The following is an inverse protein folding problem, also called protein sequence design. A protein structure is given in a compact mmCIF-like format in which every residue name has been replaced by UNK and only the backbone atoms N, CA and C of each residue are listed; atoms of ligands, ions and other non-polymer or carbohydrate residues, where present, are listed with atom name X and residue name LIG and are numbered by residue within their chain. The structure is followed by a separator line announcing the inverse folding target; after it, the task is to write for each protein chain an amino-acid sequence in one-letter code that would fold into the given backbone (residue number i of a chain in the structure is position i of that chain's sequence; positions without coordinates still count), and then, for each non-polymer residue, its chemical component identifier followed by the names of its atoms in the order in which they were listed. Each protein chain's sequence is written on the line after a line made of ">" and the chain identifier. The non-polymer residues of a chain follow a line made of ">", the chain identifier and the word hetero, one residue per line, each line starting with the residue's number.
data_IF_991835731772
#
_entry.id   IF_991835731772
#
_cell.length_a   1.000
_cell.length_b   1.000
_cell.length_c   1.000
_cell.angle_alpha   90.00
_cell.angle_beta   90.00
_cell.angle_gamma   90.00
#
_symmetry.space_group_name_H-M   'P 1'
#
loop_
_entity.id
_entity.type
_entity.pdbx_description
1 polymer ?
#
# COMPACT_ATOMS: atom_id res chain seq x y z
N UNK A 1 3.94 18.62 27.19
CA UNK A 1 3.84 17.40 26.95
C UNK A 1 3.37 17.61 25.10
N UNK A 2 4.88 17.31 24.42
CA UNK A 2 4.43 17.51 23.44
C UNK A 2 4.16 16.27 22.62
N UNK A 3 2.75 15.99 22.51
CA UNK A 3 2.59 14.69 22.09
C UNK A 3 3.04 14.30 20.14
N UNK A 4 3.35 13.33 19.59
CA UNK A 4 3.90 13.62 18.39
C UNK A 4 2.41 13.96 17.32
N UNK A 5 1.81 14.68 17.28
CA UNK A 5 0.74 14.53 15.94
C UNK A 5 0.78 13.24 15.20
N UNK A 6 -0.21 12.63 15.45
CA UNK A 6 -0.58 11.20 14.66
C UNK A 6 -1.01 11.52 12.83
N UNK A 7 0.37 11.44 12.51
CA UNK A 7 -0.15 12.28 10.90
C UNK A 7 -1.05 10.69 10.37
N UNK A 8 -2.24 11.65 9.67
CA UNK A 8 -3.36 10.51 9.62
C UNK A 8 -3.14 9.49 8.20
N UNK A 9 -2.92 8.17 8.52
CA UNK A 9 -2.62 7.29 7.77
C UNK A 9 -3.28 8.15 6.21
N UNK A 10 -2.78 7.78 5.14
CA UNK A 10 -2.64 7.66 4.03
C UNK A 10 -3.25 6.71 3.48
N UNK A 11 -4.74 6.05 2.50
CA UNK A 11 -4.72 5.38 1.61
C UNK A 11 -3.95 5.02 0.84
N UNK A 12 -3.31 3.98 0.19
CA UNK A 12 -2.50 3.86 -0.88
C UNK A 12 -3.11 4.28 -2.43
N UNK A 13 -4.30 4.12 -1.96
CA UNK A 13 -4.60 3.63 -3.78
C UNK A 13 -5.21 5.16 -3.86
N UNK A 14 -6.18 5.90 -3.01
CA UNK A 14 -6.71 6.99 -3.05
C UNK A 14 -6.57 8.29 -2.51
N UNK A 15 -4.88 7.91 -1.93
CA UNK A 15 -4.05 9.55 -1.49
C UNK A 15 -4.89 10.04 -0.04
N UNK A 16 -5.97 9.83 -0.15
CA UNK A 16 -6.36 10.63 1.37
C UNK A 16 -6.49 9.77 2.48
N UNK A 17 -6.39 10.44 3.80
CA UNK A 17 -6.21 10.25 4.96
C UNK A 17 -7.80 9.17 5.34
N UNK A 18 -7.38 8.54 5.57
CA UNK A 18 -8.37 7.30 6.55
C UNK A 18 -8.44 7.23 7.34
N UNK A 19 -9.53 7.80 7.87
CA UNK A 19 -10.08 7.49 9.54
C UNK A 19 -9.77 6.25 9.92
N UNK A 20 -10.13 4.81 9.37
CA UNK A 20 -9.96 3.83 9.35
C UNK A 20 -8.95 2.90 8.55
N UNK A 21 -7.74 2.66 8.86
CA UNK A 21 -6.77 1.87 8.46
C UNK A 21 -7.22 0.49 8.16
N UNK A 22 -7.40 -0.38 7.36
CA UNK A 22 -7.32 -1.87 6.92
C UNK A 22 -5.54 -1.62 6.28
N UNK A 23 -4.26 -3.15 6.58
CA UNK A 23 -3.55 -2.98 6.19
C UNK A 23 -3.52 -4.25 5.53
N UNK A 24 -3.44 -4.39 4.40
CA UNK A 24 -3.80 -5.73 3.27
C UNK A 24 -1.77 -5.76 2.64
N UNK A 25 -1.74 -7.00 2.16
CA UNK A 25 0.17 -7.30 1.46
C UNK A 25 -0.24 -7.53 0.27
N UNK A 26 -0.03 -6.44 -0.48
CA UNK A 26 -0.25 -6.44 -1.76
C UNK A 26 1.07 -7.18 -2.40
N UNK A 27 0.90 -7.58 -3.30
CA UNK A 27 1.73 -8.67 -4.52
C UNK A 27 1.65 -8.19 -5.73
N UNK A 28 3.20 -7.85 -6.02
CA UNK A 28 3.03 -6.99 -7.31
C UNK A 28 4.46 -7.98 -7.96
N UNK A 29 4.76 -7.58 -9.28
CA UNK A 29 6.44 -7.81 -9.74
C UNK A 29 6.54 -6.51 -10.18
N UNK A 30 7.84 -6.66 -9.62
CA UNK A 30 8.47 -5.28 -9.46
C UNK A 30 9.98 -5.60 -10.15
N UNK A 31 10.66 -4.87 -11.33
CA UNK A 31 12.05 -4.95 -11.78
C UNK A 31 12.83 -4.54 -10.22
N UNK A 32 13.93 -5.60 -9.69
CA UNK A 32 14.90 -5.04 -8.98
C UNK A 32 16.26 -4.64 -9.79
N UNK A 33 16.51 -3.62 -9.56
CA UNK A 33 17.79 -3.00 -10.56
C UNK A 33 18.68 -3.53 -10.11
N UNK A 34 18.67 -4.16 -7.93
CA UNK A 34 20.28 -4.62 -7.74
C UNK A 34 20.30 -5.75 -8.36
N UNK A 35 19.44 -6.66 -8.57
CA UNK A 35 19.56 -7.73 -9.43
C UNK A 35 19.29 -7.96 -10.75
N UNK A 36 19.13 -6.98 -11.33
CA UNK A 36 19.08 -6.68 -13.13
C UNK A 36 17.49 -8.12 -13.43
N UNK A 37 16.99 -7.69 -12.41
CA UNK A 37 15.55 -9.18 -12.85
C UNK A 37 14.39 -8.41 -12.39
N UNK A 38 13.45 -8.79 -12.91
CA UNK A 38 12.26 -8.91 -12.25
C UNK A 38 11.65 -10.05 -10.93
N UNK A 39 11.47 -9.23 -9.79
CA UNK A 39 11.03 -10.05 -8.69
C UNK A 39 9.45 -9.77 -8.25
N UNK A 40 9.01 -10.99 -7.61
CA UNK A 40 7.40 -10.49 -7.36
C UNK A 40 7.90 -10.01 -5.46
N UNK A 41 7.69 -8.89 -5.41
CA UNK A 41 7.26 -7.95 -3.84
C UNK A 41 6.31 -8.00 -3.08
N UNK A 42 6.01 -8.50 -1.63
CA UNK A 42 5.17 -7.84 -0.87
C UNK A 42 5.31 -6.72 -0.17
N UNK A 43 4.46 -5.92 -0.30
CA UNK A 43 4.52 -4.96 0.56
C UNK A 43 2.88 -4.68 1.66
N UNK A 44 3.49 -4.54 2.79
CA UNK A 44 1.86 -4.48 3.59
C UNK A 44 1.28 -2.74 3.52
N UNK A 45 0.40 -2.52 2.94
CA UNK A 45 0.47 -1.37 2.74
C UNK A 45 -1.23 -0.86 3.26
N UNK A 46 -1.53 0.38 3.68
CA UNK A 46 -2.12 0.76 4.23
C UNK A 46 -3.71 1.33 2.85
N UNK A 47 -5.04 0.99 3.66
CA UNK A 47 -5.79 1.39 2.60
C UNK A 47 -7.44 1.98 3.75
N UNK A 48 -8.10 3.02 3.20
CA UNK A 48 -9.04 3.36 3.67
C UNK A 48 -10.37 2.23 3.67
N UNK A 49 -10.46 1.07 2.55
CA UNK A 49 -11.53 -0.35 2.65
C UNK A 49 -10.61 -1.22 2.06
N UNK A 50 -11.46 -2.27 1.95
CA UNK A 50 -10.97 -3.97 1.53
C UNK A 50 -10.72 -3.55 0.11
N UNK A 51 -12.05 -3.28 -0.48
CA UNK A 51 -12.40 -2.79 -1.61
C UNK A 51 -11.03 -1.63 -2.65
N UNK A 52 -10.76 -1.19 -1.98
CA UNK A 52 -9.47 -0.49 -2.45
C UNK A 52 -8.29 -0.94 -2.37
N UNK A 53 -7.95 -1.92 -1.14
CA UNK A 53 -6.78 -2.90 -1.58
C UNK A 53 -6.80 -4.19 -2.80
N UNK A 54 -8.33 -4.77 -2.65
CA UNK A 54 -8.22 -5.25 -3.75
C UNK A 54 -8.30 -4.64 -5.38
N UNK A 55 -8.69 -3.70 -5.38
CA UNK A 55 -8.68 -3.36 -6.55
C UNK A 55 -6.92 -2.54 -6.88
N UNK A 56 -6.21 -2.44 -5.49
CA UNK A 56 -5.19 -1.87 -5.79
C UNK A 56 -4.30 -3.62 -6.32
N UNK A 57 -4.26 -4.71 -5.59
CA UNK A 57 -3.00 -5.97 -6.25
C UNK A 57 -4.23 -5.98 -7.40
N UNK A 58 -5.07 -5.58 -7.74
CA UNK A 58 -5.52 -6.51 -9.29
C UNK A 58 -4.70 -5.14 -10.63
N UNK A 59 -4.85 -3.61 -9.85
CA UNK A 59 -4.48 -2.94 -10.63
C UNK A 59 -2.48 -3.26 -11.08
N UNK A 60 -1.47 -4.12 -10.00
CA UNK A 60 -0.14 -4.16 -9.88
C UNK A 60 -0.23 -5.27 -10.66
N UNK A 61 -1.20 -6.70 -10.59
CA UNK A 61 -0.96 -7.79 -11.08
C UNK A 61 -1.20 -7.73 -12.74
N UNK A 62 -2.23 -6.80 -13.41
CA UNK A 62 -3.10 -7.09 -14.95
C UNK A 62 -1.50 -5.95 -15.74
#
# INVERSE_FOLDING_TARGET
>A
MDQPAIEPTKCTRCGKPADFVTYRNIIYQAYDQARNRKVVRNDRLPFCSEEHANHEQMSREG
#
